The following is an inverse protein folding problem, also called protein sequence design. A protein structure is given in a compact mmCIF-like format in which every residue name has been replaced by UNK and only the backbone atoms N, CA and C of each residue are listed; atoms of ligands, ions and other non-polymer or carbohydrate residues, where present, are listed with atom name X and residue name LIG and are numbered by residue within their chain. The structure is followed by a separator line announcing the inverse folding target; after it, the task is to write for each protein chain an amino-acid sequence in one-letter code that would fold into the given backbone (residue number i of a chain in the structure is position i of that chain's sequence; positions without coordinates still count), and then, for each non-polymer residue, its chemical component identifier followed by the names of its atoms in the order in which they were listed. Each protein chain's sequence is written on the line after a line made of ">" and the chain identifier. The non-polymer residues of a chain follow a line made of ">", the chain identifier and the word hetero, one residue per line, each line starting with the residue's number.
data_IF_246105351690
#
_entry.id   IF_246105351690
#
_cell.length_a   1.000
_cell.length_b   1.000
_cell.length_c   1.000
_cell.angle_alpha   90.00
_cell.angle_beta   90.00
_cell.angle_gamma   90.00
#
_symmetry.space_group_name_H-M   'P 1'
#
loop_
_entity.id
_entity.type
_entity.pdbx_description
1 polymer ?
#
# COMPACT_ATOMS: atom_id res chain seq x y z
N UNK A 1 6.81 -5.69 -18.34
CA UNK A 1 5.69 -6.22 -17.61
C UNK A 1 4.22 -6.67 -18.59
N UNK A 2 4.21 -8.04 -18.90
CA UNK A 2 2.84 -8.19 -20.20
C UNK A 2 1.51 -8.71 -18.74
N UNK A 3 0.37 -8.81 -20.02
CA UNK A 3 -0.73 -8.50 -18.82
C UNK A 3 -0.74 -9.79 -17.83
N UNK A 4 -0.25 -10.77 -18.08
CA UNK A 4 -0.52 -11.86 -16.85
C UNK A 4 0.72 -11.47 -15.71
N UNK A 5 1.81 -10.89 -15.88
CA UNK A 5 2.40 -10.41 -14.42
C UNK A 5 1.90 -8.79 -13.94
N UNK A 6 0.99 -8.79 -14.25
CA UNK A 6 0.00 -7.38 -13.84
C UNK A 6 -0.93 -7.59 -13.03
N UNK A 7 -1.68 -9.12 -13.98
CA UNK A 7 -2.76 -9.32 -12.99
C UNK A 7 -2.42 -10.13 -12.12
N UNK A 8 -1.35 -10.63 -11.90
CA UNK A 8 -0.77 -11.58 -10.97
C UNK A 8 -0.25 -10.64 -9.84
N UNK A 9 0.81 -9.50 -10.25
CA UNK A 9 1.31 -8.62 -9.40
C UNK A 9 0.32 -8.31 -8.37
N UNK A 10 -1.08 -7.52 -9.15
CA UNK A 10 -2.20 -6.93 -8.62
C UNK A 10 -2.79 -7.67 -7.40
N UNK A 11 -3.05 -9.50 -7.64
CA UNK A 11 -3.61 -10.11 -6.62
C UNK A 11 -2.56 -10.60 -6.07
N UNK A 12 -1.26 -11.13 -5.81
CA UNK A 12 -0.51 -11.37 -4.95
C UNK A 12 -0.34 -10.29 -3.94
N UNK A 13 -0.11 -9.00 -4.58
CA UNK A 13 -0.07 -7.89 -3.90
C UNK A 13 -0.86 -7.60 -2.74
N UNK A 14 -2.10 -7.31 -3.49
CA UNK A 14 -3.55 -7.48 -2.66
C UNK A 14 -3.68 -8.30 -1.70
N UNK A 15 -3.54 -9.52 -1.56
CA UNK A 15 -3.61 -10.49 -0.90
C UNK A 15 -2.17 -10.09 0.37
N UNK A 16 -1.29 -10.12 0.11
CA UNK A 16 -0.47 -9.75 1.32
C UNK A 16 -0.49 -8.83 2.15
N UNK A 17 -0.89 -7.52 1.25
CA UNK A 17 -1.38 -6.50 1.84
C UNK A 17 -2.43 -6.89 2.70
N UNK A 18 -3.67 -7.38 2.26
CA UNK A 18 -4.98 -8.31 3.69
C UNK A 18 -4.42 -8.41 4.33
N UNK A 19 -2.80 -9.53 4.30
CA UNK A 19 -2.37 -10.09 5.66
C UNK A 19 -1.62 -9.06 6.50
N UNK A 20 -0.85 -8.26 5.87
CA UNK A 20 -0.62 -7.22 6.76
C UNK A 20 -1.72 -6.23 7.63
N UNK A 21 -2.90 -5.87 7.00
CA UNK A 21 -3.52 -5.22 7.81
C UNK A 21 -4.47 -6.14 8.66
N UNK A 22 -4.41 -7.22 8.61
CA UNK A 22 -5.01 -8.11 9.17
C UNK A 22 -4.71 -8.77 10.50
N UNK A 23 -3.08 -8.75 10.02
CA UNK A 23 -1.84 -8.59 11.36
C UNK A 23 -2.07 -7.48 12.04
N UNK A 24 -2.00 -6.09 11.64
CA UNK A 24 -1.59 -4.87 12.15
C UNK A 24 -3.18 -4.71 13.62
N UNK A 25 -4.30 -5.10 12.41
CA UNK A 25 -5.86 -5.30 13.18
C UNK A 25 -5.89 -5.93 14.52
N UNK A 26 -5.25 -7.21 14.37
CA UNK A 26 -5.40 -8.54 15.39
C UNK A 26 -4.36 -7.87 16.24
N UNK A 27 -2.74 -7.27 16.23
CA UNK A 27 -2.19 -6.79 17.12
C UNK A 27 -2.44 -5.93 17.86
N UNK A 28 -3.13 -4.95 17.20
CA UNK A 28 -3.80 -3.50 17.68
C UNK A 28 -5.19 -4.06 18.78
N UNK A 29 -5.87 -5.35 18.38
CA UNK A 29 -7.29 -5.27 18.79
C UNK A 29 -7.00 -6.65 20.33
N UNK A 30 -5.55 -6.75 20.41
CA UNK A 30 -5.31 -8.13 20.66
C UNK A 30 -5.80 -9.62 20.71
N UNK A 31 -6.29 -9.65 19.59
CA UNK A 31 -7.63 -10.74 19.54
C UNK A 31 -7.16 -11.26 17.72
N UNK A 32 -7.72 -12.33 17.22
CA UNK A 32 -7.32 -12.00 15.99
C UNK A 32 -8.80 -11.54 15.12
N UNK A 33 -8.33 -10.72 14.52
CA UNK A 33 -9.45 -10.30 13.82
C UNK A 33 -9.16 -10.20 12.63
N UNK A 34 -9.42 -10.62 11.47
CA UNK A 34 -9.32 -10.58 9.96
C UNK A 34 -9.66 -9.49 9.01
N UNK A 35 -8.60 -8.35 9.11
CA UNK A 35 -9.11 -6.68 8.60
C UNK A 35 -9.44 -7.36 7.43
N UNK A 36 -10.59 -6.06 6.90
CA UNK A 36 -10.66 -6.16 5.19
C UNK A 36 -12.51 -5.98 5.18
N UNK A 37 -12.14 -4.98 3.88
CA UNK A 37 -13.42 -3.99 3.21
C UNK A 37 -14.23 -4.87 2.55
N UNK A 38 -13.82 -6.29 2.41
CA UNK A 38 -14.32 -7.33 1.71
C UNK A 38 -14.65 -8.48 2.20
N UNK A 39 -15.79 -9.81 2.20
CA UNK A 39 -15.57 -10.72 2.89
C UNK A 39 -14.61 -12.03 2.32
N UNK A 40 -13.80 -10.98 1.36
CA UNK A 40 -12.72 -12.09 0.09
C UNK A 40 -11.47 -11.49 1.32
N UNK A 41 -10.43 -12.41 1.64
CA UNK A 41 -9.25 -11.84 1.78
C UNK A 41 -8.02 -11.33 0.52
N UNK A 42 -8.44 -9.87 0.14
CA UNK A 42 -8.01 -9.22 -0.62
C UNK A 42 -7.85 -7.84 -0.53
N UNK A 43 -6.79 -6.97 -0.16
CA UNK A 43 -6.94 -5.50 -0.18
C UNK A 43 -6.23 -4.63 -1.31
N UNK A 44 -7.31 -4.39 -2.41
CA UNK A 44 -7.08 -3.49 -3.10
C UNK A 44 -6.13 -2.31 -3.60
N UNK A 45 -6.15 -1.86 -2.52
CA UNK A 45 -5.33 -0.24 -2.16
C UNK A 45 -4.22 -0.86 -2.18
N UNK A 46 -3.35 -1.90 -1.53
CA UNK A 46 -2.10 -2.57 -2.13
C UNK A 46 -1.79 -3.41 -3.11
N UNK A 47 -2.54 -3.79 -3.72
CA UNK A 47 -2.73 -3.94 -5.32
C UNK A 47 -2.03 -2.73 -6.37
N UNK A 48 -3.07 -1.88 -5.83
CA UNK A 48 -2.92 -1.07 -7.13
C UNK A 48 -1.83 -0.26 -6.82
N UNK A 49 -1.59 -0.12 -5.02
CA UNK A 49 -0.32 0.70 -4.42
C UNK A 49 0.99 0.07 -5.44
N UNK A 50 1.28 -1.29 -5.45
CA UNK A 50 2.21 -2.11 -5.65
C UNK A 50 2.00 -2.04 -7.73
N UNK A 51 1.39 -2.00 -7.96
CA UNK A 51 1.25 -1.19 -9.32
C UNK A 51 2.26 0.21 -9.95
N UNK A 52 1.30 0.70 -8.73
CA UNK A 52 1.68 2.10 -8.97
C UNK A 52 3.66 2.14 -8.89
N UNK A 53 3.84 1.37 -7.76
CA UNK A 53 5.70 1.33 -7.84
C UNK A 53 6.33 0.49 -8.85
N UNK A 54 5.41 -0.69 -9.22
CA UNK A 54 6.28 -1.21 -10.36
C UNK A 54 6.34 -0.20 -11.91
N UNK A 55 5.00 0.33 -12.01
CA UNK A 55 4.86 1.22 -13.36
C UNK A 55 6.09 2.21 -13.03
N UNK A 56 6.04 3.16 -11.76
CA UNK A 56 6.89 4.30 -12.22
C UNK A 56 8.34 4.20 -11.68
N UNK A 57 9.04 2.74 -11.09
CA UNK A 57 10.47 2.63 -10.82
C UNK A 57 11.52 2.59 -11.98
N UNK A 58 10.86 2.14 -13.09
CA UNK A 58 11.97 2.02 -14.09
C UNK A 58 12.15 3.65 -14.22
N UNK A 59 11.23 4.55 -14.22
CA UNK A 59 11.55 5.80 -14.45
C UNK A 59 12.80 6.71 -13.48
N UNK A 60 12.80 6.29 -12.29
CA UNK A 60 13.71 6.57 -11.23
C UNK A 60 14.91 5.33 -10.79
N UNK A 61 14.72 4.55 -11.42
CA UNK A 61 15.58 3.31 -11.11
C UNK A 61 17.43 3.69 -10.76
N UNK A 62 17.54 4.88 -11.35
CA UNK A 62 18.82 5.89 -11.41
C UNK A 62 18.87 5.81 -10.27
N UNK A 63 18.04 6.54 -9.84
CA UNK A 63 18.19 7.35 -8.26
C UNK A 63 18.60 7.04 -7.23
N UNK A 64 19.27 7.59 -6.54
CA UNK A 64 20.03 6.75 -5.20
C UNK A 64 18.50 6.52 -4.08
N UNK A 65 18.83 5.47 -3.27
CA UNK A 65 17.71 5.28 -2.42
C UNK A 65 16.85 5.55 -1.65
N UNK A 66 18.09 6.58 -0.92
CA UNK A 66 16.64 7.57 -0.15
C UNK A 66 15.70 8.54 -1.29
N UNK A 67 16.12 8.93 -2.66
CA UNK A 67 15.83 9.55 -3.43
C UNK A 67 14.33 9.10 -4.08
N UNK A 68 14.46 7.58 -4.09
CA UNK A 68 13.38 6.39 -4.47
C UNK A 68 12.72 6.03 -3.40
N UNK A 69 13.00 6.40 -1.98
CA UNK A 69 11.66 6.11 -0.94
C UNK A 69 11.18 7.65 -0.69
N UNK A 70 12.19 8.81 -0.56
CA UNK A 70 11.48 10.34 -0.85
C UNK A 70 10.02 10.65 -1.69
N UNK A 71 10.32 9.52 -2.81
CA UNK A 71 9.82 10.13 -3.89
C UNK A 71 8.19 8.92 -3.96
N UNK A 72 8.07 7.87 -3.48
CA UNK A 72 6.91 7.07 -3.17
C UNK A 72 6.44 7.22 -1.98
N UNK A 73 6.94 7.45 -0.89
CA UNK A 73 6.13 8.15 0.16
C UNK A 73 5.10 8.93 -0.09
N UNK A 74 5.68 10.32 -0.61
CA UNK A 74 4.27 11.45 -0.78
C UNK A 74 3.36 10.42 -1.76
N UNK A 75 3.76 10.12 -3.11
CA UNK A 75 2.65 9.49 -4.30
C UNK A 75 2.28 8.29 -3.62
N UNK A 76 2.34 6.96 -2.56
CA UNK A 76 1.35 6.23 -2.57
C UNK A 76 0.72 7.08 -1.15
N UNK A 77 1.17 7.86 -0.47
CA UNK A 77 0.35 8.89 0.33
C UNK A 77 -0.51 9.10 0.22
N UNK A 78 -0.63 9.98 -0.99
CA UNK A 78 -1.75 10.68 -2.06
C UNK A 78 -2.60 9.53 -2.74
N UNK A 79 -2.12 8.72 -3.44
CA UNK A 79 -3.05 7.59 -3.53
C UNK A 79 -4.14 7.14 -2.11
N UNK A 80 -3.76 6.74 -0.75
CA UNK A 80 -4.16 6.02 0.22
C UNK A 80 -5.11 7.63 0.62
N UNK A 81 -4.62 8.56 0.47
CA UNK A 81 -5.83 9.55 1.20
C UNK A 81 -7.07 9.97 -0.31
N UNK A 82 -6.58 9.76 -1.40
CA UNK A 82 -7.56 9.64 -2.47
C UNK A 82 -8.15 8.16 -2.78
N UNK A 83 -7.90 7.04 -1.96
CA UNK A 83 -8.67 5.96 -1.44
C UNK A 83 -9.80 6.11 -0.62
N UNK A 84 -8.94 6.96 0.51
CA UNK A 84 -9.76 7.66 1.48
C UNK A 84 -11.02 8.03 1.16
N UNK A 85 -11.11 9.50 0.26
CA UNK A 85 -12.09 10.06 0.20
C UNK A 85 -13.26 9.20 -0.98
N UNK A 86 -12.77 8.19 -1.53
CA UNK A 86 -13.54 7.76 -2.33
C UNK A 86 -14.32 6.49 -1.65
N UNK A 87 -13.57 5.81 -0.59
CA UNK A 87 -14.32 4.64 0.36
C UNK A 87 -15.44 5.72 0.96
N UNK A 88 -14.95 6.89 1.29
CA UNK A 88 -15.98 7.53 2.14
C UNK A 88 -17.14 8.25 1.14
N UNK A 89 -16.63 8.48 -0.01
CA UNK A 89 -18.17 8.89 -0.68
C UNK A 89 -18.66 7.48 -1.69
N UNK A 90 -18.35 6.54 -1.46
CA UNK A 90 -19.15 5.42 -2.35
C UNK A 90 -19.72 4.37 -1.31
N UNK A 91 -19.04 4.32 0.02
CA UNK A 91 -19.28 3.29 0.72
C UNK A 91 -19.98 4.20 1.96
N UNK A 92 -20.26 5.00 2.30
CA UNK A 92 -19.88 6.14 3.52
C UNK A 92 -19.45 6.10 4.74
N UNK A 93 -18.47 5.57 4.22
CA UNK A 93 -17.70 4.51 5.58
C UNK A 93 -15.84 5.37 5.71
N UNK A 94 -15.73 5.67 6.75
CA UNK A 94 -14.07 6.32 6.87
C UNK A 94 -13.52 4.76 7.63
N UNK A 95 -12.79 4.05 6.37
CA UNK A 95 -12.19 2.87 6.88
C UNK A 95 -10.65 3.18 7.67
N UNK A 96 -10.53 3.72 7.55
CA UNK A 96 -9.22 4.12 8.23
C UNK A 96 -9.10 5.41 9.33
N UNK A 97 -9.29 5.70 10.55
CA UNK A 97 -8.96 7.00 11.10
C UNK A 97 -7.84 7.28 11.64
N UNK A 98 -7.18 8.14 10.98
CA UNK A 98 -5.80 8.64 11.48
C UNK A 98 -5.83 9.92 12.22
N UNK A 99 -7.20 10.52 12.63
CA UNK A 99 -6.79 11.48 13.81
C UNK A 99 -6.11 11.69 15.13
N UNK A 100 -5.95 10.06 15.73
CA UNK A 100 -5.00 9.89 16.64
C UNK A 100 -3.50 10.28 16.01
N UNK A 101 -3.26 9.84 14.89
CA UNK A 101 -1.70 10.51 14.49
C UNK A 101 -1.18 11.44 14.06
N UNK A 102 0.27 11.63 14.83
CA UNK A 102 0.39 13.49 14.37
C UNK A 102 1.00 13.33 12.99
N UNK A 103 0.53 14.61 12.61
CA UNK A 103 0.76 15.31 11.03
C UNK A 103 -0.02 14.20 10.23
N UNK A 104 -1.50 14.11 11.24
CA UNK A 104 -2.18 13.69 9.94
C UNK A 104 -3.07 14.86 8.75
N UNK A 105 -3.50 14.19 7.65
CA UNK A 105 -4.16 15.12 6.73
C UNK A 105 -5.52 14.92 6.76
N UNK A 106 -6.66 15.31 7.41
CA UNK A 106 -8.23 15.08 7.69
C UNK A 106 -8.30 14.07 8.40
N UNK A 107 -7.83 13.23 9.06
CA UNK A 107 -7.22 11.62 9.16
C UNK A 107 -7.33 10.50 8.05
N UNK A 108 -7.30 11.01 7.08
CA UNK A 108 -7.19 9.99 6.00
C UNK A 108 -6.12 9.48 5.54
N UNK A 109 -4.79 10.20 5.79
CA UNK A 109 -3.27 9.78 5.45
C UNK A 109 -2.54 10.45 6.76
N UNK A 110 -1.46 9.81 7.04
CA UNK A 110 -0.60 10.74 7.66
C UNK A 110 0.84 9.96 7.60
N UNK A 111 1.64 11.51 7.85
CA UNK A 111 3.09 11.20 7.99
C UNK A 111 3.42 10.10 8.02
N UNK A 112 3.11 9.25 9.24
CA UNK A 112 3.79 7.66 9.30
C UNK A 112 3.30 6.60 8.65
N UNK A 113 2.30 6.96 7.90
CA UNK A 113 1.58 6.11 6.72
C UNK A 113 1.73 6.43 5.69
N UNK A 114 2.51 7.82 5.27
CA UNK A 114 3.19 7.76 3.89
C UNK A 114 4.62 7.54 4.13
N UNK A 115 5.51 7.26 5.32
CA UNK A 115 6.69 7.05 5.55
C UNK A 115 6.58 5.22 5.81
N UNK A 116 5.56 4.42 5.95
CA UNK A 116 5.51 3.12 5.97
C UNK A 116 5.44 2.54 4.50
N UNK A 117 4.58 3.72 4.01
CA UNK A 117 4.35 3.30 2.59
C UNK A 117 5.83 3.44 1.42
N UNK A 118 6.06 4.25 1.58
CA UNK A 118 7.68 4.61 0.77
C UNK A 118 9.09 3.30 1.37
N UNK A 119 8.62 3.01 2.30
CA UNK A 119 9.53 1.68 3.30
C UNK A 119 8.90 0.26 2.34
N UNK A 120 7.68 0.14 2.45
CA UNK A 120 6.90 -1.10 1.20
C UNK A 120 7.32 -0.94 -0.17
N UNK A 121 7.45 0.15 -0.64
CA UNK A 121 7.87 0.34 -2.15
C UNK A 121 9.00 -0.17 -2.53
N UNK A 122 10.17 0.36 -1.42
CA UNK A 122 11.45 -0.57 -1.89
C UNK A 122 11.82 -1.41 -1.16
N UNK A 123 10.98 -2.37 -0.29
CA UNK A 123 10.70 -3.84 -0.04
C UNK A 123 10.59 -4.50 -1.02
N UNK A 124 8.73 -3.85 -1.58
CA UNK A 124 8.47 -4.68 -3.25
C UNK A 124 9.45 -4.67 -3.66
N UNK A 125 10.63 -3.18 -4.62
CA UNK A 125 11.14 -3.45 -6.14
C UNK A 125 12.39 -4.17 -5.68
N UNK A 126 12.56 -4.14 -4.31
CA UNK A 126 14.07 -4.61 -4.07
C UNK A 126 14.01 -6.43 -3.21
N UNK A 127 12.97 -6.64 -2.76
CA UNK A 127 12.66 -7.77 -1.86
C UNK A 127 11.88 -8.66 -2.89
N UNK A 128 10.09 -8.32 -2.61
CA UNK A 128 9.35 -9.35 -2.86
C UNK A 128 8.88 -9.59 -4.30
N UNK A 129 9.31 -8.25 -5.40
CA UNK A 129 9.19 -8.70 -6.63
C UNK A 129 10.21 -9.83 -7.23
N UNK A 130 11.64 -9.37 -7.44
CA UNK A 130 12.42 -10.11 -7.56
C UNK A 130 12.19 -11.74 -6.96
N UNK A 131 11.83 -11.53 -5.40
CA UNK A 131 11.63 -12.68 -5.04
C UNK A 131 10.71 -13.44 -6.05
N UNK A 132 9.70 -13.08 -6.49
CA UNK A 132 8.03 -13.90 -6.94
C UNK A 132 8.36 -13.66 -8.91
N UNK A 133 8.87 -13.00 -9.13
CA UNK A 133 8.96 -12.69 -10.53
C UNK A 133 10.51 -12.51 -11.29
N UNK A 134 11.26 -12.56 -10.60
CA UNK A 134 12.80 -11.90 -10.85
C UNK A 134 12.87 -10.83 -11.21
N UNK A 135 14.45 -10.48 -11.09
CA UNK A 135 14.79 -9.08 -11.31
C UNK A 135 14.05 -8.54 -12.50
N UNK A 136 13.12 -7.38 -11.99
CA UNK A 136 12.70 -6.29 -12.92
C UNK A 136 13.73 -5.61 -13.24
#
# INVERSE_FOLDING_TARGET
>A
MNLTEIILSFLLYGILGWVLDSLKRSWDDRRWTTGGFTFLPFAPIYGFGALIVLFLHPVIAAWPLLFQFVFFAPVLGAFEYLGGIYCEIVFHKKLWDYSKYKINIHGRTSLFHAVSWGVLALLLIYFMHPLFFGSA
#
